data_IF_438582741658
#
_entry.id   IF_438582741658
#
_cell.length_a   1.000
_cell.length_b   1.000
_cell.length_c   1.000
_cell.angle_alpha   90.00
_cell.angle_beta   90.00
_cell.angle_gamma   90.00
#
_symmetry.space_group_name_H-M   'P 1'
#
loop_
_entity.id
_entity.type
_entity.pdbx_description
1 polymer ?
#
# COMPACT_ATOMS: atom_id res chain seq x y z
N UNK A 1 19.50 -22.35 -17.76
CA UNK A 1 18.97 -21.51 -17.09
C UNK A 1 17.60 -22.05 -17.63
N UNK A 2 16.15 -22.74 -16.81
CA UNK A 2 15.24 -23.30 -17.47
C UNK A 2 14.28 -22.40 -17.74
N UNK A 3 14.25 -20.95 -17.28
CA UNK A 3 13.41 -19.99 -17.52
C UNK A 3 13.29 -19.49 -18.99
N UNK A 4 14.64 -19.73 -19.73
CA UNK A 4 14.89 -19.39 -20.84
C UNK A 4 14.56 -20.10 -21.96
N UNK A 5 13.64 -21.14 -21.73
CA UNK A 5 13.84 -22.49 -22.28
C UNK A 5 11.95 -22.33 -22.42
N UNK A 6 11.68 -22.14 -21.22
CA UNK A 6 10.26 -22.04 -21.49
C UNK A 6 9.64 -20.28 -21.69
N UNK A 7 10.34 -20.04 -21.68
CA UNK A 7 9.85 -18.13 -22.46
C UNK A 7 9.62 -18.58 -23.86
N UNK A 8 10.34 -19.55 -24.90
CA UNK A 8 10.81 -19.96 -25.80
C UNK A 8 9.54 -20.67 -26.56
N UNK A 9 8.77 -21.10 -25.66
CA UNK A 9 7.82 -22.54 -25.97
C UNK A 9 6.48 -21.66 -25.74
N UNK A 10 6.23 -20.34 -25.48
CA UNK A 10 5.24 -19.53 -25.51
C UNK A 10 4.57 -18.95 -26.48
N UNK A 11 3.53 -19.31 -27.51
CA UNK A 11 2.95 -18.75 -28.00
C UNK A 11 3.16 -17.12 -28.66
N UNK A 12 3.60 -16.28 -29.65
CA UNK A 12 3.70 -14.84 -29.72
C UNK A 12 2.44 -14.39 -29.29
N UNK A 13 2.48 -13.21 -28.00
CA UNK A 13 1.52 -12.58 -28.00
C UNK A 13 1.41 -11.19 -28.63
N UNK A 14 2.28 -11.36 -29.18
CA UNK A 14 1.74 -10.15 -30.15
C UNK A 14 2.79 -8.49 -29.78
N UNK A 15 3.45 -8.61 -28.51
CA UNK A 15 3.75 -7.82 -28.03
C UNK A 15 5.41 -7.44 -28.21
N UNK A 16 5.54 -6.52 -29.22
CA UNK A 16 6.60 -6.23 -29.16
C UNK A 16 7.72 -5.69 -28.36
N UNK A 17 8.54 -6.47 -27.67
CA UNK A 17 9.47 -6.38 -26.73
C UNK A 17 10.48 -5.42 -27.09
N UNK A 18 10.68 -4.49 -26.60
CA UNK A 18 11.74 -3.15 -27.38
C UNK A 18 13.01 -3.39 -26.21
N UNK A 19 13.97 -3.85 -25.98
CA UNK A 19 15.01 -3.62 -25.40
C UNK A 19 15.18 -1.99 -24.79
N UNK A 20 14.52 -1.28 -24.67
CA UNK A 20 14.81 -0.61 -23.44
C UNK A 20 15.21 -0.63 -22.17
N UNK A 21 16.36 0.58 -21.79
CA UNK A 21 16.82 0.03 -20.93
C UNK A 21 16.13 0.24 -19.58
N UNK A 22 15.03 1.06 -19.64
CA UNK A 22 13.63 0.13 -18.41
C UNK A 22 13.60 -0.52 -18.01
N UNK A 23 13.44 -1.61 -19.21
CA UNK A 23 12.70 -2.77 -18.89
C UNK A 23 13.62 -3.78 -18.46
N UNK A 24 14.91 -3.52 -18.90
CA UNK A 24 16.01 -4.18 -17.96
C UNK A 24 16.74 -3.81 -16.95
N UNK A 25 16.15 -3.11 -16.73
CA UNK A 25 16.40 -2.22 -14.60
C UNK A 25 15.02 -3.03 -14.15
N UNK A 26 13.87 -2.80 -14.55
CA UNK A 26 12.76 -3.13 -13.92
C UNK A 26 13.31 -5.27 -14.08
N UNK A 27 13.35 -5.97 -15.00
CA UNK A 27 13.85 -7.59 -14.77
C UNK A 27 15.12 -7.18 -14.01
N UNK A 28 15.77 -6.35 -13.86
CA UNK A 28 17.02 -6.91 -12.56
C UNK A 28 16.41 -6.36 -11.37
N UNK A 29 15.88 -5.38 -10.99
CA UNK A 29 14.50 -4.77 -9.73
C UNK A 29 14.39 -6.10 -9.75
N UNK A 30 13.63 -6.90 -10.20
CA UNK A 30 12.99 -7.91 -9.78
C UNK A 30 13.20 -9.00 -9.75
N UNK A 31 14.84 -9.55 -10.54
CA UNK A 31 15.40 -10.66 -10.12
C UNK A 31 16.48 -10.22 -8.91
N UNK A 32 16.78 -9.11 -8.40
CA UNK A 32 17.61 -8.60 -7.60
C UNK A 32 17.24 -7.72 -6.70
N UNK A 33 15.93 -8.40 -5.50
CA UNK A 33 15.19 -7.09 -4.68
C UNK A 33 16.15 -6.29 -3.67
N UNK A 34 17.14 -6.56 -4.07
CA UNK A 34 18.17 -5.94 -2.96
C UNK A 34 18.69 -4.46 -3.45
N UNK A 35 18.17 -3.79 -4.62
CA UNK A 35 19.12 -2.20 -5.29
C UNK A 35 18.59 -1.71 -5.33
N UNK A 36 17.05 -1.27 -5.11
CA UNK A 36 16.13 0.20 -4.92
C UNK A 36 15.86 0.18 -3.76
N UNK A 37 16.07 0.72 -2.27
CA UNK A 37 16.17 1.43 -1.53
C UNK A 37 17.62 2.00 -1.21
N UNK A 38 17.89 3.17 -2.03
CA UNK A 38 19.04 4.37 -1.92
C UNK A 38 18.43 5.68 -2.94
N UNK A 39 17.21 6.44 -2.94
CA UNK A 39 17.08 7.89 -2.64
C UNK A 39 15.85 7.93 -1.69
N UNK A 40 16.24 7.91 -0.38
CA UNK A 40 16.11 8.62 0.55
C UNK A 40 16.65 7.51 1.85
N UNK A 41 18.26 8.04 1.85
CA UNK A 41 18.73 7.90 2.93
C UNK A 41 18.40 6.45 4.13
N UNK A 42 19.96 5.40 3.43
CA UNK A 42 20.53 4.81 4.00
C UNK A 42 19.91 4.20 5.74
N UNK A 43 19.84 2.68 4.93
CA UNK A 43 19.77 1.31 6.10
C UNK A 43 21.03 0.73 5.58
N UNK A 44 21.94 0.80 6.34
CA UNK A 44 23.19 -0.12 6.09
C UNK A 44 22.97 -1.53 6.31
N UNK A 45 23.31 -2.64 6.03
CA UNK A 45 22.25 -3.85 5.62
C UNK A 45 23.24 -4.67 6.16
N UNK A 46 24.16 -4.83 7.07
CA UNK A 46 25.12 -5.26 7.71
C UNK A 46 24.71 -6.17 9.50
N UNK A 47 23.49 -5.93 9.18
CA UNK A 47 23.55 -6.65 10.86
C UNK A 47 21.48 -7.02 10.99
N UNK A 48 21.45 -8.59 10.11
CA UNK A 48 20.04 -8.89 10.12
C UNK A 48 19.20 -9.36 11.41
N UNK A 49 19.48 -9.24 12.78
CA UNK A 49 19.05 -9.49 13.68
C UNK A 49 18.18 -8.61 14.83
N UNK A 50 18.48 -7.10 14.33
CA UNK A 50 17.37 -6.15 15.67
C UNK A 50 16.86 -5.50 14.83
N UNK A 51 16.64 -5.12 13.56
CA UNK A 51 16.42 -4.01 13.24
C UNK A 51 15.31 -3.51 12.33
N UNK A 52 14.19 -5.03 11.92
CA UNK A 52 12.89 -5.33 11.32
C UNK A 52 11.85 -4.73 12.25
N UNK A 53 12.03 -4.28 13.60
CA UNK A 53 11.19 -3.86 14.48
C UNK A 53 10.80 -2.47 14.26
N UNK A 54 11.35 -1.21 13.50
CA UNK A 54 11.14 -0.30 13.80
C UNK A 54 10.03 0.41 12.86
N UNK A 55 9.81 -0.06 11.77
CA UNK A 55 9.22 -0.04 10.43
C UNK A 55 8.00 -0.45 10.21
N UNK A 56 7.72 -1.29 11.83
CA UNK A 56 6.72 -2.38 11.95
C UNK A 56 5.81 -1.31 13.15
N UNK A 57 6.25 -0.25 14.14
CA UNK A 57 5.95 0.61 14.62
C UNK A 57 4.86 1.58 13.95
N UNK A 58 5.25 2.14 13.19
CA UNK A 58 4.98 3.59 12.52
C UNK A 58 3.81 3.03 11.85
N UNK A 59 2.39 3.89 12.30
CA UNK A 59 1.25 3.80 11.24
C UNK A 59 1.45 4.33 9.81
N UNK A 60 0.84 3.72 8.82
CA UNK A 60 0.75 4.29 7.46
C UNK A 60 -0.40 5.28 8.01
N UNK A 61 -0.56 6.64 7.11
CA UNK A 61 -1.29 8.03 7.84
C UNK A 61 -1.73 7.93 6.19
N UNK A 62 -2.91 7.92 5.78
CA UNK A 62 -4.15 8.31 4.56
C UNK A 62 -4.76 9.49 4.97
N UNK A 63 -5.15 10.17 4.04
CA UNK A 63 -6.29 11.29 4.02
C UNK A 63 -7.30 10.87 3.35
N UNK A 64 -8.57 10.97 3.99
CA UNK A 64 -9.93 9.94 2.96
C UNK A 64 -10.94 11.32 2.77
N UNK A 65 -11.36 11.57 2.10
CA UNK A 65 -12.24 12.40 1.40
C UNK A 65 -14.15 11.80 2.40
N UNK A 66 -13.97 10.91 2.38
CA UNK A 66 -15.28 10.25 3.29
C UNK A 66 -15.14 8.80 3.45
N UNK A 67 -15.76 8.73 4.45
CA UNK A 67 -16.02 7.29 5.42
C UNK A 67 -17.69 6.96 5.07
N UNK A 68 -17.77 5.47 5.10
CA UNK A 68 -19.46 5.47 5.17
C UNK A 68 -19.64 3.90 5.81
N UNK A 69 -20.48 3.64 6.51
CA UNK A 69 -20.58 2.44 7.60
C UNK A 69 -22.35 2.84 7.92
N UNK A 70 -22.87 1.54 6.81
CA UNK A 70 -24.13 1.62 6.61
C UNK A 70 -24.62 2.88 6.06
N UNK A 71 -25.59 3.43 6.85
CA UNK A 71 -26.45 4.55 6.26
C UNK A 71 -25.90 5.88 6.28
N UNK A 72 -24.33 5.83 8.07
CA UNK A 72 -24.51 6.49 8.36
C UNK A 72 -22.54 6.78 7.73
N UNK A 73 -22.43 8.20 7.34
CA UNK A 73 -20.90 9.01 6.50
C UNK A 73 -20.66 9.73 7.13
N UNK A 74 -19.40 10.22 7.00
CA UNK A 74 -18.66 11.57 6.91
C UNK A 74 -18.04 12.32 5.71
N UNK A 75 -17.85 12.97 5.52
CA UNK A 75 -17.41 13.91 4.20
C UNK A 75 -16.09 14.56 4.94
N UNK A 76 -15.25 14.70 4.56
CA UNK A 76 -14.43 15.90 5.12
C UNK A 76 -14.08 16.91 4.33
N UNK A 77 -14.04 17.70 5.05
CA UNK A 77 -14.32 19.30 4.76
C UNK A 77 -12.65 19.99 4.35
N UNK A 78 -11.58 19.20 5.21
CA UNK A 78 -10.24 19.81 4.69
C UNK A 78 -9.74 18.12 5.00
N UNK A 79 -8.73 18.01 4.77
CA UNK A 79 -7.63 17.41 4.52
C UNK A 79 -7.58 16.44 5.92
N UNK A 80 -7.29 17.04 7.04
CA UNK A 80 -7.00 16.56 7.72
C UNK A 80 -8.05 16.31 9.15
N UNK A 81 -9.99 16.18 8.09
CA UNK A 81 -10.73 16.47 9.12
C UNK A 81 -11.06 14.46 9.08
N UNK A 82 -10.98 13.82 8.11
CA UNK A 82 -10.92 12.22 7.90
C UNK A 82 -9.72 11.94 8.13
N UNK A 83 -8.99 11.21 9.04
CA UNK A 83 -7.60 10.85 8.54
C UNK A 83 -7.68 8.87 8.78
N UNK A 84 -7.47 8.37 7.84
CA UNK A 84 -7.09 6.81 8.03
C UNK A 84 -6.34 6.36 8.63
N UNK A 85 -5.61 5.46 9.29
CA UNK A 85 -3.98 4.76 9.98
C UNK A 85 -4.08 3.20 9.62
N UNK A 86 -3.21 2.66 9.14
CA UNK A 86 -3.28 1.07 9.36
C UNK A 86 -1.63 0.99 9.99
N UNK A 87 -1.91 0.59 11.11
CA UNK A 87 -1.27 -0.06 11.89
C UNK A 87 -1.03 -1.37 12.04
N UNK A 88 -0.39 -1.80 11.25
CA UNK A 88 -0.02 -3.24 10.73
C UNK A 88 0.70 -4.04 11.51
N UNK A 89 1.58 -3.40 12.43
CA UNK A 89 1.90 -3.95 13.36
C UNK A 89 1.19 -4.57 14.50
N UNK A 90 0.27 -3.62 15.04
CA UNK A 90 -1.04 -3.75 15.61
C UNK A 90 -2.38 -4.57 15.53
N UNK A 91 -2.28 -4.94 14.31
CA UNK A 91 -3.13 -5.30 12.89
C UNK A 91 -4.45 -4.84 12.92
N UNK A 92 -4.45 -3.18 13.19
CA UNK A 92 -5.80 -2.95 13.03
C UNK A 92 -5.78 -1.26 12.32
N UNK A 93 -6.87 -0.79 11.70
CA UNK A 93 -7.70 0.08 11.08
C UNK A 93 -8.15 0.78 12.33
N UNK A 94 -7.84 2.23 12.34
CA UNK A 94 -8.05 3.38 12.61
C UNK A 94 -8.41 4.41 11.80
N UNK A 95 -9.79 4.95 12.10
CA UNK A 95 -10.00 6.24 11.24
C UNK A 95 -10.54 7.17 12.58
N UNK A 96 -9.55 8.50 12.16
CA UNK A 96 -9.37 9.82 13.11
C UNK A 96 -10.89 10.88 12.66
N UNK A 97 -11.62 11.49 13.10
CA UNK A 97 -12.52 12.16 12.93
C UNK A 97 -12.59 13.69 13.52
N UNK A 98 -11.97 14.86 13.21
CA UNK A 98 -11.88 15.51 13.63
C UNK A 98 -13.85 16.58 12.87
N UNK A 99 -14.65 16.63 14.05
CA UNK A 99 -15.78 17.67 13.82
C UNK A 99 -15.89 19.03 15.42
N UNK A 100 -15.76 19.88 14.21
CA UNK A 100 -15.89 21.22 15.21
C UNK A 100 -14.97 21.13 16.45
N UNK A 101 -14.10 21.11 16.52
CA UNK A 101 -12.62 20.57 17.00
C UNK A 101 -12.67 19.54 18.27
N UNK A 102 -13.80 18.75 18.12
CA UNK A 102 -13.51 16.97 18.80
C UNK A 102 -13.28 16.49 18.03
N UNK A 103 -12.30 15.40 18.35
CA UNK A 103 -11.83 14.54 17.76
C UNK A 103 -12.43 13.06 18.27
N UNK A 104 -13.23 12.48 17.34
CA UNK A 104 -13.64 11.24 17.39
C UNK A 104 -12.95 10.33 16.74
N UNK A 105 -12.62 8.94 17.53
CA UNK A 105 -11.83 7.75 16.38
C UNK A 105 -12.77 6.45 16.25
N UNK A 106 -12.63 5.85 15.28
CA UNK A 106 -13.25 4.31 15.10
C UNK A 106 -12.03 3.51 14.80
N UNK A 107 -12.04 2.09 15.83
CA UNK A 107 -10.93 1.72 15.58
C UNK A 107 -11.63 -0.22 15.13
N UNK A 108 -10.90 -0.91 14.23
CA UNK A 108 -11.30 -1.90 13.74
C UNK A 108 -9.63 -2.70 13.61
N UNK A 109 -10.07 -3.79 14.48
CA UNK A 109 -9.52 -4.89 14.95
C UNK A 109 -9.34 -6.05 13.51
N UNK A 110 -8.29 -6.35 12.84
CA UNK A 110 -8.04 -7.14 11.60
C UNK A 110 -8.83 -8.19 11.53
N UNK A 111 -9.08 -8.89 13.17
CA UNK A 111 -9.96 -10.26 13.40
C UNK A 111 -11.14 -9.69 13.01
N UNK A 112 -11.93 -8.82 12.75
CA UNK A 112 -13.11 -8.81 12.50
C UNK A 112 -13.41 -8.35 11.41
N UNK A 113 -12.12 -8.32 10.13
CA UNK A 113 -12.67 -8.09 9.08
C UNK A 113 -13.14 -9.12 8.16
N UNK A 114 -13.71 -9.17 7.55
CA UNK A 114 -13.73 -10.61 6.91
C UNK A 114 -13.63 -10.66 5.26
N UNK A 115 -13.39 -9.11 4.55
CA UNK A 115 -12.78 -9.10 3.59
C UNK A 115 -12.41 -7.58 3.32
N UNK A 116 -11.84 -7.33 2.38
CA UNK A 116 -11.35 -6.00 1.90
C UNK A 116 -11.43 -6.08 -0.07
N UNK A 117 -11.89 -4.97 -0.25
CA UNK A 117 -11.84 -4.38 -1.64
C UNK A 117 -10.96 -3.11 -1.91
N UNK A 118 -10.53 -3.51 -2.95
CA UNK A 118 -9.91 -1.89 -3.28
C UNK A 118 -10.18 -1.58 -4.93
N UNK A 119 -11.22 -0.20 -4.82
CA UNK A 119 -11.36 0.01 -6.36
C UNK A 119 -10.83 1.20 -6.67
N UNK A 120 -10.38 1.54 -7.93
CA UNK A 120 -9.41 2.46 -8.84
C UNK A 120 -10.02 2.84 -9.79
N UNK A 121 -10.23 4.13 -10.36
CA UNK A 121 -10.90 4.26 -11.81
C UNK A 121 -10.29 5.52 -11.74
N UNK A 122 -9.77 5.51 -12.93
CA UNK A 122 -9.19 7.03 -14.26
C UNK A 122 -9.60 7.89 -13.24
N UNK A 123 -8.42 8.66 -12.81
CA UNK A 123 -8.84 10.50 -12.59
C UNK A 123 -10.34 10.18 -11.36
N UNK A 124 -10.07 9.08 -10.26
CA UNK A 124 -10.81 9.41 -9.18
C UNK A 124 -10.93 8.85 -7.63
N UNK A 125 -11.24 9.14 -6.75
CA UNK A 125 -10.66 8.71 -5.68
C UNK A 125 -11.01 7.10 -5.64
N UNK A 126 -9.46 6.83 -5.08
CA UNK A 126 -9.72 4.88 -4.55
C UNK A 126 -11.02 5.13 -3.45
N UNK A 127 -11.53 3.76 -3.53
CA UNK A 127 -11.95 3.61 -2.95
C UNK A 127 -11.80 2.17 -1.75
N UNK A 128 -11.85 2.46 -0.88
CA UNK A 128 -11.18 1.11 0.20
C UNK A 128 -12.86 0.09 0.76
N UNK A 129 -12.95 -1.01 0.63
CA UNK A 129 -14.42 -1.61 1.26
C UNK A 129 -13.90 -2.28 2.14
N UNK A 130 -14.35 -2.38 3.45
CA UNK A 130 -14.54 -3.79 4.32
C UNK A 130 -15.43 -4.31 4.63
N UNK A 131 -16.11 -6.08 4.59
CA UNK A 131 -16.51 -6.64 5.17
C UNK A 131 -16.10 -7.06 6.48
#
# INVERSE_FOLDING_TARGET
NEMTKLLVSLPPLGLHLRKESSLLDLIETRLNPQQVLLDSTIINHNNINNQVEPILKKASKLNASLIKIGSWQRVAVHEEDVVTKCYFGKKKLVWEILERGLKSKIEIHWECIMGMRVSLQKNQPGILQLE
#
